data_IF_311480556246
#
_entry.id   IF_311480556246
#
_cell.length_a   1.000
_cell.length_b   1.000
_cell.length_c   1.000
_cell.angle_alpha   90.00
_cell.angle_beta   90.00
_cell.angle_gamma   90.00
#
_symmetry.space_group_name_H-M   'P 1'
#
loop_
_entity.id
_entity.type
_entity.pdbx_description
1 polymer ?
#
# COMPACT_ATOMS: atom_id res chain seq x y z
N UNK A 1 -3.84 12.98 38.65
CA UNK A 1 -2.26 12.25 38.72
C UNK A 1 -2.85 10.65 38.54
N UNK A 2 -2.27 10.13 37.88
CA UNK A 2 -2.43 8.82 37.23
C UNK A 2 -0.78 8.73 36.64
N UNK A 3 0.12 7.61 37.15
CA UNK A 3 1.41 8.16 36.99
C UNK A 3 1.60 6.71 35.25
N UNK A 4 1.95 7.44 33.73
CA UNK A 4 2.50 6.42 32.95
C UNK A 4 4.17 6.94 33.37
N UNK A 5 4.31 5.67 33.88
CA UNK A 5 5.80 4.71 33.99
C UNK A 5 6.78 5.67 32.49
N UNK A 6 7.93 6.31 32.99
CA UNK A 6 8.98 6.59 32.13
C UNK A 6 9.82 4.78 32.14
N UNK A 7 9.70 4.57 30.66
CA UNK A 7 10.62 3.71 30.64
C UNK A 7 11.34 3.81 29.09
N UNK A 8 12.78 4.84 29.65
CA UNK A 8 13.86 4.83 29.34
C UNK A 8 14.20 3.40 28.55
N UNK A 9 15.56 3.69 27.37
CA UNK A 9 16.25 2.85 27.32
C UNK A 9 15.76 1.83 25.81
N UNK A 10 16.62 1.72 24.83
CA UNK A 10 16.49 1.25 23.82
C UNK A 10 16.60 0.02 24.22
N UNK A 11 15.93 -0.86 24.13
CA UNK A 11 16.39 -2.77 24.62
C UNK A 11 15.68 -2.43 23.40
N UNK A 12 15.88 -3.36 22.53
CA UNK A 12 15.65 -3.90 21.35
C UNK A 12 15.75 -5.09 21.95
N UNK A 13 14.72 -6.24 22.68
CA UNK A 13 14.63 -7.43 23.10
C UNK A 13 15.87 -8.60 22.03
N UNK A 14 16.79 -9.09 22.05
CA UNK A 14 17.32 -10.10 21.28
C UNK A 14 16.27 -11.15 21.35
N UNK A 15 14.98 -10.81 20.67
CA UNK A 15 13.63 -12.06 20.46
C UNK A 15 15.16 -12.95 19.44
N UNK A 16 15.24 -13.90 19.70
CA UNK A 16 16.00 -14.90 18.94
C UNK A 16 15.09 -14.72 16.92
N UNK A 17 15.87 -13.78 16.52
CA UNK A 17 15.56 -14.13 15.06
C UNK A 17 15.99 -15.30 14.21
N UNK A 18 15.11 -16.26 14.43
CA UNK A 18 15.84 -17.88 13.87
C UNK A 18 15.37 -17.29 12.17
N UNK A 19 16.48 -17.28 11.16
CA UNK A 19 16.22 -17.76 9.86
C UNK A 19 15.14 -18.51 9.15
N UNK A 20 14.08 -19.09 10.15
CA UNK A 20 13.02 -19.90 10.05
C UNK A 20 11.79 -19.30 10.39
N UNK A 21 11.80 -18.46 10.67
CA UNK A 21 11.07 -17.71 11.37
C UNK A 21 9.78 -17.03 10.42
N UNK A 22 8.63 -17.95 10.02
CA UNK A 22 7.59 -17.59 9.22
C UNK A 22 7.36 -15.94 8.70
N UNK A 23 7.52 -15.40 7.68
CA UNK A 23 6.94 -14.14 7.53
C UNK A 23 5.68 -13.08 8.43
N UNK A 24 4.75 -14.12 8.27
CA UNK A 24 3.13 -13.80 8.55
C UNK A 24 3.37 -13.67 9.80
N UNK A 25 2.12 -13.28 9.87
CA UNK A 25 1.36 -13.19 11.60
C UNK A 25 1.01 -14.47 12.16
N UNK A 26 0.08 -15.08 11.29
CA UNK A 26 -0.40 -16.59 11.84
C UNK A 26 1.05 -17.45 11.18
N UNK A 27 0.64 -19.06 11.51
CA UNK A 27 1.33 -19.92 10.82
C UNK A 27 1.33 -20.28 9.42
N UNK A 28 2.67 -20.55 8.82
CA UNK A 28 2.59 -19.84 7.50
C UNK A 28 1.65 -21.61 6.75
N UNK A 29 1.00 -22.49 7.55
CA UNK A 29 0.26 -23.39 7.38
C UNK A 29 -1.39 -22.82 7.18
N UNK A 30 -1.01 -22.76 8.61
CA UNK A 30 -2.79 -21.62 8.53
C UNK A 30 -3.43 -20.54 7.88
N UNK A 31 -2.50 -19.49 6.98
CA UNK A 31 -2.55 -18.31 6.15
C UNK A 31 -2.52 -19.26 4.82
N UNK A 32 -1.72 -20.54 4.71
CA UNK A 32 -2.00 -20.59 3.33
C UNK A 32 -3.71 -21.53 2.99
N UNK A 33 -3.59 -22.50 3.88
CA UNK A 33 -5.33 -23.12 3.88
C UNK A 33 -6.44 -21.98 3.87
N UNK A 34 -6.29 -20.63 4.67
CA UNK A 34 -7.34 -20.18 4.39
C UNK A 34 -7.23 -18.77 3.15
N UNK A 35 -5.93 -18.93 2.27
CA UNK A 35 -5.83 -17.84 0.98
C UNK A 35 -6.62 -19.27 -0.07
N UNK A 36 -5.92 -20.38 0.32
CA UNK A 36 -6.73 -21.50 -0.70
C UNK A 36 -8.42 -21.81 -0.49
N UNK A 37 -9.12 -21.61 0.22
CA UNK A 37 -10.04 -21.24 0.39
C UNK A 37 -10.48 -20.04 -0.22
N UNK A 38 -9.84 -18.50 0.17
CA UNK A 38 -10.14 -17.84 -0.50
C UNK A 38 -10.23 -18.11 -2.39
N UNK A 39 -9.36 -18.35 -2.52
CA UNK A 39 -8.98 -19.25 -4.05
C UNK A 39 -9.91 -19.47 -4.68
N UNK A 40 -10.83 -20.41 -4.06
CA UNK A 40 -11.68 -21.05 -4.26
C UNK A 40 -13.25 -20.76 -4.51
N UNK A 41 -13.63 -20.20 -3.36
CA UNK A 41 -14.94 -19.89 -2.97
C UNK A 41 -15.43 -18.15 -3.38
N UNK A 42 -14.04 -17.05 -3.00
CA UNK A 42 -14.36 -15.85 -3.12
C UNK A 42 -14.96 -15.57 -4.60
N UNK A 43 -15.72 -14.84 -4.58
CA UNK A 43 -16.65 -14.18 -5.95
C UNK A 43 -16.96 -12.68 -5.45
N UNK A 44 -16.29 -11.89 -6.43
CA UNK A 44 -16.63 -10.13 -6.59
C UNK A 44 -17.65 -10.28 -8.10
N UNK A 45 -19.15 -9.40 -7.35
CA UNK A 45 -19.43 -9.00 -8.76
C UNK A 45 -19.15 -7.62 -8.89
N UNK A 46 -18.36 -6.89 -10.56
CA UNK A 46 -18.16 -6.07 -11.04
C UNK A 46 -19.33 -5.30 -11.45
N UNK A 47 -19.95 -4.25 -11.33
CA UNK A 47 -21.25 -3.30 -11.83
C UNK A 47 -20.28 -3.46 -13.22
N UNK A 48 -21.15 -3.56 -13.68
CA UNK A 48 -21.26 -3.59 -15.54
C UNK A 48 -20.93 -2.32 -15.54
N UNK A 49 -19.62 -1.80 -16.15
CA UNK A 49 -19.24 -0.07 -16.64
C UNK A 49 -20.27 0.30 -17.63
N UNK A 50 -20.22 0.98 -17.55
CA UNK A 50 -21.43 1.87 -18.34
C UNK A 50 -21.28 2.27 -19.80
N UNK A 51 -21.79 2.79 -20.51
CA UNK A 51 -21.11 3.63 -21.73
C UNK A 51 -19.73 3.74 -21.71
N UNK A 52 -18.87 3.10 -22.78
CA UNK A 52 -17.58 3.53 -22.82
C UNK A 52 -16.91 5.17 -22.78
N UNK A 53 -17.87 5.92 -23.31
CA UNK A 53 -17.44 7.25 -23.11
C UNK A 53 -17.50 7.61 -21.63
N UNK A 54 -17.51 6.58 -19.95
CA UNK A 54 -17.84 7.14 -19.11
C UNK A 54 -16.70 7.22 -18.67
N UNK A 55 -16.56 7.13 -16.97
CA UNK A 55 -15.10 7.42 -16.07
C UNK A 55 -14.54 6.02 -15.58
N UNK A 56 -15.65 4.93 -15.66
CA UNK A 56 -16.05 3.45 -15.27
C UNK A 56 -15.16 2.37 -15.34
N UNK A 57 -13.77 2.89 -16.02
CA UNK A 57 -13.18 1.63 -16.68
C UNK A 57 -12.25 1.21 -16.35
N UNK A 58 -11.07 0.34 -17.02
CA UNK A 58 -9.39 0.07 -16.78
C UNK A 58 -8.94 1.47 -17.65
N UNK A 59 -8.25 2.12 -16.28
CA UNK A 59 -7.56 3.11 -16.56
C UNK A 59 -6.26 2.71 -17.94
N UNK A 60 -6.38 3.79 -18.82
CA UNK A 60 -5.36 4.06 -19.99
C UNK A 60 -3.90 3.67 -20.32
N UNK A 61 -3.07 3.95 -18.68
CA UNK A 61 -1.97 3.55 -18.89
C UNK A 61 -1.53 2.64 -17.48
N UNK A 62 -0.63 2.20 -17.73
CA UNK A 62 -0.41 1.11 -15.96
C UNK A 62 1.24 1.73 -15.84
N UNK A 63 1.37 2.88 -15.75
CA UNK A 63 2.70 3.71 -15.45
C UNK A 63 2.14 4.80 -14.62
N UNK A 64 3.72 5.02 -14.06
CA UNK A 64 3.70 6.12 -13.02
C UNK A 64 2.93 5.57 -12.08
N UNK A 65 2.83 6.91 -11.07
CA UNK A 65 1.83 6.61 -9.67
C UNK A 65 0.87 6.23 -9.65
N UNK A 66 -0.03 6.11 -10.57
CA UNK A 66 -0.95 5.22 -10.84
C UNK A 66 -1.09 4.12 -10.99
N UNK A 67 0.32 3.51 -11.47
CA UNK A 67 0.20 2.08 -11.81
C UNK A 67 -0.61 0.90 -11.31
N UNK A 68 -0.31 0.72 -10.04
CA UNK A 68 -1.18 0.07 -8.67
C UNK A 68 -2.74 -0.22 -9.14
N UNK A 69 -3.65 1.31 -9.00
CA UNK A 69 -5.11 1.54 -9.26
C UNK A 69 -5.07 0.75 -11.15
N UNK A 70 -4.14 0.92 -11.80
CA UNK A 70 -4.52 0.38 -13.40
C UNK A 70 -4.60 -0.80 -13.10
N UNK A 71 -3.73 -1.65 -12.92
CA UNK A 71 -3.31 -3.00 -12.71
C UNK A 71 -4.48 -4.04 -11.66
N UNK A 72 -4.81 -3.32 -10.48
CA UNK A 72 -6.13 -3.68 -10.03
C UNK A 72 -7.63 -3.73 -10.90
N UNK A 73 -7.59 -2.83 -11.26
CA UNK A 73 -8.83 -2.47 -12.69
C UNK A 73 -8.39 -3.84 -13.56
N UNK A 74 -7.67 -3.82 -14.73
CA UNK A 74 -7.53 -4.91 -15.29
C UNK A 74 -7.33 -6.18 -14.76
N UNK A 75 -6.89 -6.23 -13.33
CA UNK A 75 -6.39 -7.80 -13.07
C UNK A 75 -7.89 -8.32 -12.50
N UNK A 76 -8.69 -7.29 -12.14
CA UNK A 76 -10.33 -7.83 -11.74
C UNK A 76 -10.95 -8.58 -12.31
N UNK A 77 -11.08 -7.94 -13.57
CA UNK A 77 -11.76 -7.74 -14.05
C UNK A 77 -11.23 -9.42 -15.20
N UNK A 78 -9.97 -9.73 -15.48
CA UNK A 78 -9.56 -10.96 -15.59
C UNK A 78 -9.18 -12.18 -14.65
N UNK A 79 -9.76 -12.13 -13.72
CA UNK A 79 -9.44 -12.71 -12.50
C UNK A 79 -10.41 -13.82 -12.46
N UNK A 80 -10.71 -14.78 -11.64
CA UNK A 80 -11.03 -16.32 -11.10
C UNK A 80 -12.23 -15.80 -10.20
N UNK A 81 -11.35 -14.43 -9.78
CA UNK A 81 -12.66 -14.19 -8.62
C UNK A 81 -13.60 -13.23 -9.33
N UNK A 82 -14.54 -13.04 -10.10
CA UNK A 82 -15.33 -12.06 -11.39
C UNK A 82 -16.55 -13.34 -10.96
N UNK A 83 -17.90 -13.10 -11.19
CA UNK A 83 -19.15 -13.62 -11.15
C UNK A 83 -20.17 -12.50 -11.66
N UNK A 84 -20.60 -13.34 -12.74
CA UNK A 84 -21.57 -12.87 -13.62
C UNK A 84 -22.91 -12.60 -12.77
N UNK A 85 -22.89 -14.10 -11.80
CA UNK A 85 -24.22 -14.03 -10.48
C UNK A 85 -23.85 -12.88 -9.34
N UNK A 86 -24.79 -11.92 -9.28
CA UNK A 86 -24.23 -11.26 -8.18
C UNK A 86 -25.17 -11.75 -6.70
N UNK A 87 -25.99 -12.87 -6.60
CA UNK A 87 -26.41 -13.83 -5.70
C UNK A 87 -24.84 -14.75 -4.97
N UNK A 88 -24.25 -15.15 -5.91
CA UNK A 88 -22.41 -15.90 -5.43
C UNK A 88 -21.93 -14.54 -5.06
N UNK A 89 -21.89 -13.55 -5.15
CA UNK A 89 -20.83 -12.18 -4.75
C UNK A 89 -20.99 -12.58 -3.40
N UNK A 90 -19.82 -12.36 -2.91
CA UNK A 90 -19.40 -11.99 -1.26
C UNK A 90 -19.26 -10.05 -1.31
N UNK A 91 -18.51 -9.90 -2.63
CA UNK A 91 -18.30 -8.20 -2.31
C UNK A 91 -18.78 -7.38 -3.75
N UNK A 92 -19.04 -6.42 -3.76
CA UNK A 92 -19.44 -5.77 -4.93
C UNK A 92 -18.64 -5.14 -5.21
N UNK A 93 -17.57 -4.73 -6.51
CA UNK A 93 -16.81 -3.82 -7.26
C UNK A 93 -17.35 -2.53 -7.75
N UNK A 94 -16.96 -1.52 -7.65
CA UNK A 94 -17.35 -0.40 -7.95
C UNK A 94 -15.99 0.52 -8.86
N UNK A 95 -16.21 0.27 -10.11
CA UNK A 95 -15.34 0.89 -10.96
C UNK A 95 -15.08 2.30 -11.05
N UNK A 96 -15.00 2.72 -9.98
CA UNK A 96 -14.52 4.06 -10.03
C UNK A 96 -13.26 4.82 -10.26
N UNK A 97 -13.21 5.28 -11.57
CA UNK A 97 -11.93 5.87 -12.00
C UNK A 97 -11.86 7.19 -11.76
N UNK A 98 -11.04 7.72 -10.64
CA UNK A 98 -10.84 9.10 -10.65
C UNK A 98 -9.78 9.58 -11.58
N UNK A 99 -8.63 8.60 -11.93
CA UNK A 99 -7.25 8.97 -12.77
C UNK A 99 -8.35 9.72 -13.99
N UNK A 100 -9.44 8.59 -14.81
CA UNK A 100 -10.02 9.10 -16.19
C UNK A 100 -10.56 10.12 -15.88
N UNK A 101 -11.64 10.67 -14.63
CA UNK A 101 -11.84 11.70 -15.01
C UNK A 101 -11.05 13.01 -14.84
N UNK A 102 -9.53 13.04 -14.22
CA UNK A 102 -8.96 13.49 -13.93
C UNK A 102 -8.52 13.97 -16.01
N UNK A 103 -7.89 12.91 -16.34
CA UNK A 103 -7.34 12.70 -17.47
C UNK A 103 -8.21 13.58 -18.81
N UNK A 104 -9.62 13.77 -18.31
CA UNK A 104 -10.07 14.58 -19.68
C UNK A 104 -10.29 15.75 -18.75
N UNK A 105 -9.81 16.19 -17.63
CA UNK A 105 -9.76 17.53 -17.45
C UNK A 105 -10.92 18.28 -16.15
N UNK A 106 -11.61 16.93 -15.66
CA UNK A 106 -12.07 17.58 -14.82
C UNK A 106 -11.70 18.16 -13.31
N UNK A 107 -12.73 19.50 -12.95
CA UNK A 107 -12.21 19.68 -11.77
C UNK A 107 -12.95 19.05 -10.41
N UNK A 108 -12.16 19.19 -9.24
CA UNK A 108 -12.52 18.45 -7.81
C UNK A 108 -14.38 18.33 -7.87
N UNK A 109 -14.77 19.66 -8.27
CA UNK A 109 -16.06 19.40 -7.55
C UNK A 109 -16.91 18.66 -8.82
N UNK A 110 -16.44 19.07 -10.19
CA UNK A 110 -16.96 17.72 -10.76
C UNK A 110 -17.02 16.56 -10.97
N UNK A 111 -15.40 16.12 -10.49
CA UNK A 111 -15.28 14.80 -10.26
C UNK A 111 -16.45 14.23 -8.99
N UNK A 112 -16.33 14.91 -8.21
CA UNK A 112 -17.40 14.53 -6.40
C UNK A 112 -19.00 14.35 -7.53
N UNK A 113 -19.29 15.03 -8.10
CA UNK A 113 -20.55 15.37 -8.34
C UNK A 113 -20.89 14.07 -9.47
N UNK A 114 -19.50 13.35 -10.58
CA UNK A 114 -19.56 12.44 -11.37
C UNK A 114 -19.69 10.75 -10.53
N UNK A 115 -19.09 11.18 -9.30
CA UNK A 115 -18.93 9.58 -8.47
C UNK A 115 -20.30 9.71 -7.59
N UNK A 116 -20.85 10.63 -7.30
CA UNK A 116 -22.14 10.98 -7.11
C UNK A 116 -23.04 10.61 -7.67
N UNK A 117 -23.48 10.74 -8.91
CA UNK A 117 -24.29 10.64 -9.89
C UNK A 117 -23.98 8.76 -10.07
N UNK A 118 -22.90 8.33 -10.18
CA UNK A 118 -22.78 7.04 -10.49
C UNK A 118 -23.25 6.20 -9.20
N UNK A 119 -22.60 6.40 -7.71
CA UNK A 119 -23.50 5.73 -6.70
C UNK A 119 -25.01 6.15 -6.60
N UNK A 120 -25.98 7.34 -7.21
CA UNK A 120 -27.16 7.21 -7.23
C UNK A 120 -28.01 6.39 -8.37
N UNK A 121 -27.12 6.30 -9.33
CA UNK A 121 -27.31 5.36 -10.36
C UNK A 121 -27.22 3.68 -10.42
N UNK A 122 -26.58 3.35 -9.37
CA UNK A 122 -26.31 2.18 -8.93
C UNK A 122 -27.09 1.71 -8.07
N UNK A 123 -27.71 2.60 -6.91
CA UNK A 123 -28.51 2.49 -5.99
C UNK A 123 -30.05 2.46 -6.57
N UNK A 124 -30.27 3.12 -7.87
CA UNK A 124 -31.46 3.03 -8.45
C UNK A 124 -31.52 1.83 -9.38
N UNK A 125 -30.39 1.22 -10.43
CA UNK A 125 -30.78 0.53 -11.11
C UNK A 125 -30.52 -0.85 -10.31
N UNK A 126 -29.50 -1.28 -9.56
CA UNK A 126 -29.44 -2.53 -8.60
C UNK A 126 -29.64 -2.65 -7.27
N UNK A 127 -31.02 -3.50 -7.22
CA UNK A 127 -31.06 -3.42 -5.88
C UNK A 127 -30.20 -4.42 -4.45
N UNK A 128 -28.53 -4.48 -4.64
CA UNK A 128 -27.45 -5.05 -4.37
C UNK A 128 -27.40 -4.11 -2.78
N UNK A 129 -27.38 -2.74 -3.35
CA UNK A 129 -26.90 -1.37 -3.12
C UNK A 129 -27.48 -1.25 -1.36
N UNK A 130 -28.58 -1.39 -1.47
CA UNK A 130 -29.63 -0.63 -0.56
C UNK A 130 -29.63 -1.92 0.23
N UNK A 131 -29.06 -3.52 0.17
CA UNK A 131 -29.43 -4.64 0.85
C UNK A 131 -28.07 -4.24 2.01
N UNK A 132 -27.33 -3.19 1.85
CA UNK A 132 -26.31 -2.96 2.84
C UNK A 132 -26.13 -1.65 3.17
N UNK A 133 -26.64 -1.00 2.05
CA UNK A 133 -26.10 0.42 2.13
C UNK A 133 -24.85 0.83 1.82
N UNK A 134 -24.48 -0.08 0.55
CA UNK A 134 -23.12 0.05 0.32
C UNK A 134 -22.10 -0.43 1.53
N UNK A 135 -22.26 -1.52 2.30
CA UNK A 135 -21.22 -1.88 3.20
C UNK A 135 -20.36 -3.27 2.38
N UNK A 136 -20.98 -3.67 1.85
CA UNK A 136 -20.31 -4.80 0.99
C UNK A 136 -19.43 -4.81 -0.33
N UNK A 137 -20.11 -3.24 -0.73
CA UNK A 137 -19.33 -2.33 -1.88
C UNK A 137 -17.93 -2.56 -1.35
N UNK A 138 -17.05 -2.35 -2.39
CA UNK A 138 -15.73 -1.35 -2.36
C UNK A 138 -15.56 -0.92 -3.56
N UNK A 139 -14.63 0.74 -3.13
CA UNK A 139 -13.62 0.95 -4.86
C UNK A 139 -12.27 1.09 -4.55
N UNK A 140 -11.74 1.60 -5.53
CA UNK A 140 -10.28 1.64 -5.45
C UNK A 140 -10.16 2.88 -5.62
N UNK A 141 -9.30 3.35 -5.10
CA UNK A 141 -9.05 5.33 -5.32
C UNK A 141 -7.13 5.15 -4.95
N UNK A 142 -6.46 5.49 -5.46
CA UNK A 142 -4.81 6.45 -5.46
C UNK A 142 -4.81 7.68 -5.28
N UNK A 143 -3.60 8.18 -5.07
CA UNK A 143 -3.48 9.89 -4.52
C UNK A 143 -4.48 10.74 -4.24
N UNK A 144 -4.06 11.90 -3.89
CA UNK A 144 -4.86 12.82 -3.45
C UNK A 144 -6.14 13.25 -4.55
N UNK A 145 -5.96 12.79 -5.77
CA UNK A 145 -7.42 12.99 -6.59
C UNK A 145 -8.68 11.97 -6.24
N UNK A 146 -8.05 10.29 -6.20
CA UNK A 146 -9.23 9.68 -5.53
C UNK A 146 -9.69 10.20 -4.21
N UNK A 147 -8.97 10.35 -3.17
CA UNK A 147 -9.43 11.20 -2.02
C UNK A 147 -10.35 12.01 -2.17
N UNK A 148 -10.10 13.71 -2.85
CA UNK A 148 -10.80 14.23 -3.15
C UNK A 148 -12.08 14.03 -3.70
N UNK A 149 -11.93 13.40 -5.03
CA UNK A 149 -13.25 12.73 -5.57
C UNK A 149 -14.71 12.36 -4.87
N UNK A 150 -14.05 11.42 -4.06
CA UNK A 150 -14.98 10.73 -2.96
C UNK A 150 -15.51 11.40 -1.87
N UNK A 151 -14.80 12.14 -1.37
CA UNK A 151 -15.01 12.50 -0.18
C UNK A 151 -16.33 13.51 0.01
N UNK A 152 -16.93 13.79 -0.77
CA UNK A 152 -18.30 14.37 -0.98
C UNK A 152 -19.13 13.25 -1.32
N UNK A 153 -19.44 12.37 -0.99
CA UNK A 153 -20.36 11.00 -1.05
C UNK A 153 -20.25 10.72 0.41
N UNK A 154 -21.14 11.07 1.51
CA UNK A 154 -20.54 10.36 2.86
C UNK A 154 -20.81 9.13 2.53
N UNK A 155 -22.20 8.57 2.50
CA UNK A 155 -22.36 7.12 2.16
C UNK A 155 -21.93 6.10 1.85
N UNK A 156 -20.85 6.39 0.41
CA UNK A 156 -19.91 5.78 -0.36
C UNK A 156 -18.86 5.60 0.35
N UNK A 157 -18.26 6.98 1.36
CA UNK A 157 -17.09 6.92 2.33
C UNK A 157 -16.96 6.21 3.51
N UNK A 158 -18.75 6.28 4.73
CA UNK A 158 -18.56 5.91 5.55
C UNK A 158 -18.89 4.46 5.95
N UNK A 159 -19.82 3.72 4.37
CA UNK A 159 -20.09 2.37 4.63
C UNK A 159 -19.03 1.36 3.82
N UNK A 160 -19.04 1.83 2.29
CA UNK A 160 -18.38 1.60 1.83
C UNK A 160 -16.44 1.05 2.08
N UNK A 161 -16.05 0.12 1.78
CA UNK A 161 -14.65 -0.66 1.68
C UNK A 161 -13.62 -0.25 0.57
N UNK A 162 -12.94 1.08 1.14
CA UNK A 162 -12.65 1.75 0.89
C UNK A 162 -10.88 0.65 0.75
N UNK A 163 -9.90 0.64 -0.97
CA UNK A 163 -9.14 0.18 -1.07
C UNK A 163 -8.17 1.43 -1.52
N UNK A 164 -6.82 1.86 -1.04
CA UNK A 164 -6.45 2.84 -0.64
C UNK A 164 -4.49 2.97 -0.90
N UNK A 165 -4.45 3.59 -1.74
CA UNK A 165 -2.79 4.08 -1.29
C UNK A 165 -2.55 4.78 -0.26
N UNK A 166 -3.10 5.34 0.25
CA UNK A 166 -3.07 6.41 1.01
C UNK A 166 -3.74 5.95 2.13
N UNK A 167 -2.99 5.08 2.94
CA UNK A 167 -3.60 4.76 4.29
C UNK A 167 -3.37 5.12 5.68
N UNK A 168 -4.12 6.36 6.40
CA UNK A 168 -3.43 7.25 7.10
C UNK A 168 -4.25 6.86 8.26
N UNK A 169 -3.88 6.47 9.57
CA UNK A 169 -5.31 6.70 10.79
C UNK A 169 -5.64 8.17 11.33
N UNK A 170 -5.07 9.20 10.89
CA UNK A 170 -4.94 10.67 10.97
C UNK A 170 -6.06 11.47 10.06
N UNK A 171 -6.34 10.53 8.65
CA UNK A 171 -7.36 11.04 7.92
C UNK A 171 -8.52 10.51 8.50
N UNK A 172 -9.71 11.11 8.79
CA UNK A 172 -10.34 10.71 9.52
C UNK A 172 -11.67 10.40 8.81
N UNK A 173 -11.45 9.79 7.53
CA UNK A 173 -12.15 9.08 6.38
C UNK A 173 -11.67 7.44 6.59
N UNK A 174 -10.11 7.04 6.78
CA UNK A 174 -9.83 5.87 6.68
C UNK A 174 -9.84 4.66 7.93
N UNK A 175 -11.07 3.57 8.01
CA UNK A 175 -10.81 3.20 9.18
C UNK A 175 -9.82 1.60 8.48
N UNK A 176 -8.91 1.62 9.57
CA UNK A 176 -8.49 0.28 9.36
C UNK A 176 -9.22 -1.29 9.64
N UNK A 177 -10.14 -1.53 9.96
CA UNK A 177 -10.55 -2.46 10.22
C UNK A 177 -11.08 -2.69 9.40
N UNK A 178 -11.99 -1.85 8.51
CA UNK A 178 -12.73 -2.09 6.94
C UNK A 178 -11.87 -1.88 5.90
N UNK A 179 -11.26 -0.91 5.82
CA UNK A 179 -10.66 -0.40 4.66
C UNK A 179 -9.42 -1.03 3.87
N UNK A 180 -8.27 -1.15 2.93
CA UNK A 180 -7.68 -1.79 2.61
C UNK A 180 -6.28 -0.97 1.66
N UNK A 181 -5.48 -1.10 2.47
CA UNK A 181 -4.12 -0.50 2.24
C UNK A 181 -3.83 -0.93 0.70
N UNK A 182 -3.62 -0.17 -0.52
CA UNK A 182 -3.25 -0.85 -1.66
C UNK A 182 -1.50 -0.88 -1.95
N UNK A 183 -0.70 -1.83 -1.94
CA UNK A 183 0.68 -1.59 -2.12
C UNK A 183 1.43 -0.56 -3.69
N UNK A 184 1.55 0.74 -3.38
CA UNK A 184 1.95 1.32 -4.35
C UNK A 184 2.90 1.32 -4.98
N UNK A 185 3.05 0.93 -6.45
CA UNK A 185 4.45 1.16 -6.97
C UNK A 185 4.56 1.88 -8.22
N UNK A 186 5.99 2.55 -8.67
CA UNK A 186 6.04 3.75 -9.89
C UNK A 186 6.79 2.93 -10.78
N UNK A 187 5.97 2.19 -11.36
CA UNK A 187 6.51 1.32 -13.16
C UNK A 187 6.75 2.39 -13.98
N UNK A 188 7.88 1.60 -15.13
CA UNK A 188 8.38 0.60 -14.79
C UNK A 188 10.04 0.50 -14.27
N UNK A 189 10.20 -0.52 -13.28
CA UNK A 189 11.26 -0.89 -12.91
C UNK A 189 12.49 -0.69 -13.70
N UNK A 190 13.53 -0.16 -13.76
CA UNK A 190 14.34 -0.20 -14.79
C UNK A 190 15.83 -1.07 -14.79
N UNK A 191 15.90 -1.49 -13.59
CA UNK A 191 16.84 -2.54 -12.58
C UNK A 191 16.27 -3.54 -12.20
N UNK A 192 17.19 -4.35 -12.19
CA UNK A 192 16.39 -5.87 -11.51
C UNK A 192 16.02 -5.58 -10.14
N UNK A 193 15.31 -7.10 -9.56
CA UNK A 193 14.69 -6.95 -8.35
C UNK A 193 16.41 -7.44 -7.27
N UNK A 194 16.35 -6.38 -6.31
CA UNK A 194 17.54 -6.93 -5.56
C UNK A 194 17.39 -8.03 -4.68
N UNK A 195 18.22 -8.23 -3.67
CA UNK A 195 18.24 -8.99 -2.18
C UNK A 195 19.39 -10.40 -2.24
N UNK A 196 19.80 -10.58 -3.31
CA UNK A 196 20.94 -11.61 -3.34
C UNK A 196 22.18 -10.74 -3.22
N UNK A 197 22.25 -9.44 -3.29
CA UNK A 197 23.47 -8.15 -3.13
C UNK A 197 24.05 -7.83 -2.18
N UNK A 198 24.19 -8.41 -0.67
CA UNK A 198 24.01 -7.43 0.54
C UNK A 198 25.65 -7.35 0.80
N UNK A 199 26.81 -7.98 -0.31
CA UNK A 199 28.11 -7.35 -0.45
C UNK A 199 28.15 -6.33 -0.98
N UNK A 200 27.34 -5.59 -2.09
CA UNK A 200 27.41 -4.67 -2.75
C UNK A 200 26.77 -3.27 -2.18
N UNK A 201 25.79 -3.77 -1.26
CA UNK A 201 25.24 -2.48 -0.93
C UNK A 201 26.13 -1.71 0.36
N UNK A 202 26.65 -0.30 -0.16
CA UNK A 202 28.16 0.51 0.36
C UNK A 202 26.69 1.40 1.06
N UNK A 203 25.76 1.75 0.75
CA UNK A 203 25.46 2.93 1.71
C UNK A 203 24.60 2.67 2.76
N UNK A 204 24.54 2.85 4.15
CA UNK A 204 24.12 2.70 5.08
C UNK A 204 22.52 3.27 5.35
N UNK A 205 22.41 4.14 5.11
CA UNK A 205 20.71 4.11 4.56
C UNK A 205 20.37 5.46 3.49
N UNK A 206 19.68 5.71 2.83
CA UNK A 206 19.26 6.04 1.41
C UNK A 206 17.37 6.95 1.69
N UNK A 207 17.71 8.12 1.32
CA UNK A 207 16.29 8.98 1.02
C UNK A 207 16.63 10.23 0.09
N UNK A 208 15.45 9.70 -0.89
CA UNK A 208 14.64 11.02 -1.10
C UNK A 208 13.96 11.60 -1.66
N UNK A 209 13.43 12.65 -1.23
CA UNK A 209 12.29 13.41 -1.77
C UNK A 209 11.72 15.31 -0.93
N UNK A 210 10.59 15.54 -1.67
CA UNK A 210 10.56 16.96 -1.15
C UNK A 210 10.29 16.44 -0.13
N UNK A 211 10.27 17.77 1.23
CA UNK A 211 10.66 18.14 2.50
C UNK A 211 8.62 18.59 2.05
N UNK A 212 7.97 17.99 3.06
CA UNK A 212 6.61 18.49 3.70
C UNK A 212 5.87 18.39 4.70
N UNK A 213 6.68 17.77 5.42
CA UNK A 213 6.40 17.64 6.71
C UNK A 213 7.68 17.42 7.77
N UNK A 214 7.38 18.53 9.08
CA UNK A 214 8.46 18.27 10.15
C UNK A 214 9.46 17.01 10.00
N UNK A 215 8.97 16.21 9.87
CA UNK A 215 10.00 15.28 9.88
C UNK A 215 10.61 15.21 8.81
N UNK A 216 10.51 15.38 7.84
CA UNK A 216 11.25 15.02 6.23
C UNK A 216 12.29 16.61 6.25
N UNK A 217 11.89 17.45 6.67
CA UNK A 217 12.79 18.97 7.49
C UNK A 217 14.16 19.09 7.81
N UNK A 218 13.29 17.71 8.79
CA UNK A 218 14.66 17.20 10.45
C UNK A 218 15.76 16.49 9.52
N UNK A 219 14.90 15.08 8.56
CA UNK A 219 16.00 14.45 7.97
C UNK A 219 16.70 15.32 7.33
N UNK A 220 16.59 16.02 6.57
CA UNK A 220 17.74 16.64 6.00
C UNK A 220 18.42 17.66 6.30
N UNK A 221 17.94 18.50 7.69
CA UNK A 221 18.83 19.24 8.23
C UNK A 221 19.84 18.44 9.13
N UNK A 222 19.94 17.44 9.45
CA UNK A 222 20.25 16.92 10.66
C UNK A 222 21.34 16.06 9.58
N UNK A 223 21.19 15.46 8.16
CA UNK A 223 21.70 14.29 7.67
C UNK A 223 22.40 14.65 6.05
N UNK A 224 21.44 15.78 5.38
CA UNK A 224 22.04 16.12 4.29
C UNK A 224 23.62 16.12 4.17
N UNK A 225 24.49 16.45 4.93
CA UNK A 225 25.58 16.41 4.78
C UNK A 225 26.62 15.01 5.28
N UNK A 226 25.89 14.19 5.63
CA UNK A 226 26.32 12.44 6.31
C UNK A 226 26.97 11.80 5.31
N UNK A 227 28.19 11.27 5.14
CA UNK A 227 29.01 9.88 4.63
C UNK A 227 28.46 8.95 4.58
N UNK A 228 27.34 8.56 5.23
CA UNK A 228 27.23 7.14 4.92
C UNK A 228 25.39 6.97 5.02
N UNK A 229 24.58 8.24 5.43
CA UNK A 229 23.51 8.39 4.74
C UNK A 229 23.27 9.63 4.06
N UNK A 230 22.89 8.28 2.51
CA UNK A 230 22.65 9.53 1.44
C UNK A 230 20.88 10.04 1.24
N UNK A 231 21.06 11.47 2.08
CA UNK A 231 19.59 12.25 2.12
C UNK A 231 19.59 13.61 1.19
N UNK A 232 18.68 13.13 0.24
CA UNK A 232 18.74 14.33 -1.07
C UNK A 232 17.00 14.88 -0.98
N UNK A 233 17.04 16.28 -0.47
CA UNK A 233 16.11 17.14 -0.48
C UNK A 233 15.66 17.46 -1.93
N UNK A 234 15.88 16.99 -2.61
CA UNK A 234 15.74 17.60 -4.40
C UNK A 234 14.82 16.60 -5.11
N UNK A 235 13.83 16.97 -6.03
CA UNK A 235 13.46 15.93 -6.89
C UNK A 235 14.60 15.57 -7.77
N UNK A 236 14.19 13.85 -7.80
CA UNK A 236 14.70 12.78 -8.64
C UNK A 236 14.79 13.62 -10.03
N UNK A 237 15.89 14.10 -10.30
CA UNK A 237 16.04 14.59 -11.44
C UNK A 237 14.85 13.96 -12.90
N UNK A 238 14.06 14.88 -13.43
CA UNK A 238 13.01 14.21 -14.06
C UNK A 238 13.28 14.43 -15.80
N UNK A 239 14.26 14.08 -15.60
CA UNK A 239 14.93 13.30 -16.46
C UNK A 239 15.38 11.89 -17.13
N UNK A 240 15.49 11.57 -17.87
CA UNK A 240 15.23 9.58 -17.91
C UNK A 240 16.23 9.25 -17.24
N UNK A 241 17.77 9.55 -16.69
CA UNK A 241 19.12 9.36 -16.19
C UNK A 241 18.45 9.50 -14.72
N UNK A 242 17.62 10.39 -14.02
CA UNK A 242 17.40 10.70 -12.97
C UNK A 242 16.34 9.33 -12.40
N UNK A 243 15.25 8.68 -13.06
CA UNK A 243 14.57 7.69 -12.24
C UNK A 243 15.72 6.35 -12.36
N UNK A 244 16.48 6.05 -13.51
CA UNK A 244 17.55 5.07 -12.99
C UNK A 244 18.54 5.66 -11.86
N UNK A 245 19.01 6.65 -11.54
CA UNK A 245 20.11 6.37 -10.50
C UNK A 245 19.56 6.69 -9.21
N UNK A 246 17.88 6.80 -9.13
CA UNK A 246 17.24 6.88 -7.80
C UNK A 246 17.09 5.43 -7.66
N UNK A 247 16.56 4.40 -8.73
CA UNK A 247 16.59 3.09 -8.60
C UNK A 247 17.84 2.24 -8.22
N UNK A 248 19.24 2.92 -8.56
CA UNK A 248 20.52 2.50 -8.33
C UNK A 248 20.97 3.06 -6.86
N UNK A 249 20.74 3.91 -6.31
CA UNK A 249 20.77 4.12 -4.86
C UNK A 249 19.85 3.29 -4.09
N UNK A 250 18.74 3.16 -4.15
CA UNK A 250 17.77 2.82 -3.52
C UNK A 250 18.68 0.89 -3.75
N UNK A 251 18.97 0.43 -4.78
CA UNK A 251 19.93 -0.86 -4.86
C UNK A 251 21.01 -0.67 -4.15
N UNK A 252 21.83 -0.20 -3.96
CA UNK A 252 22.78 -0.10 -3.48
C UNK A 252 22.75 0.12 -1.87
N UNK A 253 21.52 0.56 -1.27
CA UNK A 253 21.75 0.86 -0.03
C UNK A 253 21.06 -0.20 0.93
N UNK A 254 21.34 -0.24 1.70
CA UNK A 254 21.15 -1.57 3.25
C UNK A 254 19.69 -0.86 3.42
N UNK A 255 19.26 0.30 4.25
CA UNK A 255 18.38 0.41 4.70
C UNK A 255 17.63 1.78 3.42
N UNK A 256 16.20 1.60 3.34
CA UNK A 256 15.19 2.60 2.78
C UNK A 256 14.33 3.86 3.48
N UNK A 257 15.04 4.72 3.98
CA UNK A 257 14.05 5.69 4.95
C UNK A 257 12.75 5.74 4.38
N UNK A 258 11.67 5.08 4.91
CA UNK A 258 10.07 5.75 4.28
C UNK A 258 9.75 6.11 5.19
N UNK A 259 9.81 7.70 5.61
CA UNK A 259 9.21 9.05 6.42
C UNK A 259 7.89 9.17 6.16
N UNK A 260 6.62 9.32 6.99
CA UNK A 260 5.86 9.77 7.01
C UNK A 260 5.59 11.26 5.90
N UNK A 261 4.25 11.09 5.06
CA UNK A 261 4.45 12.00 4.15
C UNK A 261 2.93 12.05 3.45
N UNK A 262 2.83 13.53 3.31
CA UNK A 262 1.75 13.34 2.20
C UNK A 262 1.77 12.74 0.81
N UNK A 263 0.51 11.48 0.71
CA UNK A 263 0.40 11.06 -0.41
C UNK A 263 1.58 9.98 -0.70
N UNK A 264 1.22 8.31 -0.63
CA UNK A 264 1.58 7.73 -1.61
C UNK A 264 2.69 7.55 -2.05
N UNK A 265 3.95 7.73 -1.46
CA UNK A 265 5.13 7.51 -2.01
C UNK A 265 5.54 5.75 -2.14
N UNK A 266 5.41 5.39 -3.32
CA UNK A 266 5.64 4.30 -4.08
C UNK A 266 6.90 3.37 -3.10
N UNK A 267 8.43 4.26 -2.30
CA UNK A 267 9.30 3.92 -1.55
C UNK A 267 8.91 2.63 -0.81
N UNK A 268 7.66 2.41 -0.08
CA UNK A 268 7.85 0.89 0.68
C UNK A 268 8.11 0.13 -0.31
N UNK A 269 7.02 -0.05 -1.98
CA UNK A 269 7.29 -1.42 -2.19
C UNK A 269 8.66 -0.97 -3.01
N UNK A 270 9.10 -0.03 -3.63
CA UNK A 270 10.37 0.01 -4.44
C UNK A 270 11.37 -0.40 -3.46
N UNK A 271 10.87 -0.07 -2.29
CA UNK A 271 12.46 -0.54 -1.23
C UNK A 271 12.38 -2.10 -1.05
N UNK A 272 10.83 -2.68 -0.99
CA UNK A 272 10.93 -4.05 -1.47
C UNK A 272 11.22 -4.36 -2.19
N UNK A 273 11.36 -3.94 -3.33
CA UNK A 273 11.26 -4.62 -4.39
C UNK A 273 12.71 -4.64 -5.10
N UNK A 274 13.86 -3.43 -4.65
CA UNK A 274 15.26 -3.26 -4.54
C UNK A 274 16.27 -4.06 -3.19
N UNK A 275 15.42 -4.38 -2.22
CA UNK A 275 16.28 -5.22 -1.63
C UNK A 275 16.44 -4.33 -0.30
N UNK A 276 15.93 -2.97 -0.37
CA UNK A 276 16.34 -2.27 0.36
C UNK A 276 15.93 -2.29 1.88
N UNK A 277 16.27 -2.66 3.02
CA UNK A 277 15.16 -3.08 3.92
C UNK A 277 14.89 -1.39 4.37
N UNK A 278 13.41 -1.71 4.56
CA UNK A 278 11.95 -0.26 4.77
C UNK A 278 12.68 0.17 6.25
N UNK A 279 12.54 1.51 6.70
CA UNK A 279 12.67 1.85 8.15
C UNK A 279 11.73 3.00 7.68
N UNK A 280 10.89 2.43 8.34
CA UNK A 280 9.25 2.89 8.70
C UNK A 280 9.52 4.41 9.71
N UNK A 281 9.25 5.27 9.45
CA UNK A 281 9.52 6.65 10.03
C UNK A 281 7.90 7.32 10.44
N UNK A 282 6.68 6.81 10.67
CA UNK A 282 5.33 7.29 10.82
C UNK A 282 4.89 6.36 12.05
N UNK A 283 4.12 7.24 12.70
CA UNK A 283 3.33 7.54 13.99
C UNK A 283 1.50 6.92 13.67
N UNK A 284 1.33 6.76 12.59
CA UNK A 284 0.10 6.87 12.14
C UNK A 284 -0.12 6.44 10.56
N UNK A 285 0.48 5.49 10.22
CA UNK A 285 0.84 4.39 9.16
C UNK A 285 0.12 3.31 8.77
N UNK A 286 -0.79 2.86 8.22
CA UNK A 286 -1.45 1.43 8.08
C UNK A 286 -0.21 1.06 6.89
N UNK A 287 0.38 -0.26 7.09
CA UNK A 287 0.76 -0.50 5.96
C UNK A 287 -0.10 -1.65 5.43
N UNK A 288 0.49 -2.03 3.67
CA UNK A 288 0.01 -3.19 2.50
C UNK A 288 -0.02 -4.23 3.67
N UNK A 289 -0.96 -5.09 3.80
CA UNK A 289 -1.06 -6.28 4.31
C UNK A 289 -0.52 -6.40 5.83
N UNK A 290 -1.14 -5.31 6.95
CA UNK A 290 -0.30 -5.43 7.75
C UNK A 290 -0.80 -6.56 8.47
N UNK A 291 -2.22 -6.60 8.00
CA UNK A 291 -2.95 -7.86 9.11
C UNK A 291 -2.34 -9.05 8.78
N UNK A 292 -1.76 -9.38 7.70
CA UNK A 292 -1.35 -10.60 7.15
C UNK A 292 0.40 -10.68 7.30
N UNK A 293 1.15 -10.01 7.42
CA UNK A 293 2.37 -10.23 7.26
C UNK A 293 3.19 -9.33 8.28
N UNK A 294 4.58 -9.44 9.26
CA UNK A 294 4.91 -9.18 10.14
C UNK A 294 6.29 -8.20 9.78
N UNK A 295 5.76 -6.63 9.78
CA UNK A 295 6.29 -5.84 8.91
C UNK A 295 8.24 -6.01 9.75
N UNK A 296 7.98 -6.21 11.16
CA UNK A 296 8.94 -6.35 12.07
C UNK A 296 10.11 -7.34 11.47
N UNK A 297 9.70 -7.98 10.89
CA UNK A 297 10.55 -9.17 10.16
C UNK A 297 11.69 -9.33 9.22
N UNK A 298 11.41 -7.86 8.41
CA UNK A 298 11.84 -7.62 7.32
C UNK A 298 11.74 -5.85 6.97
N UNK A 299 11.26 -5.26 8.00
CA UNK A 299 11.99 -3.99 8.11
C UNK A 299 12.26 -3.52 9.60
N UNK A 300 12.37 -2.20 9.79
CA UNK A 300 12.88 -1.37 11.07
C UNK A 300 11.82 -0.02 11.23
N UNK A 301 11.42 -0.25 12.46
CA UNK A 301 10.10 0.58 12.77
C UNK A 301 10.42 1.34 13.56
N UNK A 302 11.09 2.90 13.27
CA UNK A 302 10.89 4.36 14.06
C UNK A 302 10.67 4.81 14.53
N UNK A 303 9.63 5.65 15.67
CA UNK A 303 9.05 6.71 15.60
C UNK A 303 10.32 8.09 14.83
N UNK A 304 9.31 9.02 14.73
CA UNK A 304 9.17 10.20 14.02
C UNK A 304 10.46 11.18 14.94
N UNK A 305 10.56 11.29 16.26
CA UNK A 305 11.44 11.70 17.11
C UNK A 305 13.01 10.57 17.11
N UNK A 306 12.71 9.69 16.64
CA UNK A 306 13.83 8.79 16.22
C UNK A 306 15.01 9.21 15.35
N UNK A 307 14.75 9.97 14.57
CA UNK A 307 15.40 10.79 13.43
C UNK A 307 16.52 11.99 13.97
N UNK A 308 16.61 12.30 15.54
CA UNK A 308 17.90 12.28 15.67
C UNK A 308 19.15 11.57 16.41
N UNK A 309 18.53 10.41 15.71
CA UNK A 309 19.44 8.85 16.64
C UNK A 309 19.38 8.08 15.39
N UNK A 310 18.98 8.14 14.29
CA UNK A 310 18.70 7.40 12.92
C UNK A 310 20.66 6.89 13.21
N UNK A 311 21.16 7.40 12.88
CA UNK A 311 22.38 6.61 12.44
C UNK A 311 22.66 6.00 13.02
N UNK A 312 22.50 6.10 14.67
CA UNK A 312 23.40 5.32 15.69
C UNK A 312 22.55 4.54 15.84
N UNK A 313 21.17 3.64 15.84
CA UNK A 313 20.50 3.24 15.37
C UNK A 313 20.25 2.15 14.30
N UNK A 314 20.53 2.78 13.17
CA UNK A 314 20.98 2.01 12.12
C UNK A 314 22.26 1.06 11.99
N UNK A 315 23.58 1.66 12.55
CA UNK A 315 24.48 1.05 12.83
C UNK A 315 24.68 0.20 13.86
N UNK A 316 23.72 0.11 14.79
CA UNK A 316 23.55 -0.87 16.33
C UNK A 316 22.63 -2.31 15.41
N UNK A 317 22.25 -2.37 14.65
CA UNK A 317 21.90 -3.30 13.90
C UNK A 317 22.98 -4.14 13.63
N UNK A 318 23.29 -5.53 14.05
CA UNK A 318 24.27 -6.27 13.92
C UNK A 318 24.25 -6.64 11.77
N UNK A 319 25.30 -6.99 11.36
CA UNK A 319 25.41 -7.38 10.29
C UNK A 319 24.67 -8.70 9.83
N UNK A 320 24.56 -9.06 11.33
CA UNK A 320 23.21 -11.03 11.25
C UNK A 320 21.89 -10.78 11.19
N UNK A 321 21.74 -9.43 12.00
CA UNK A 321 20.29 -9.13 12.20
C UNK A 321 19.69 -8.38 10.79
N UNK A 322 20.41 -7.48 10.21
CA UNK A 322 20.60 -6.92 8.64
C UNK A 322 19.98 -8.06 7.31
N UNK A 323 20.91 -9.49 7.27
CA UNK A 323 20.74 -10.18 6.82
C UNK A 323 19.57 -10.90 7.18
N UNK A 324 19.39 -11.24 8.06
CA UNK A 324 17.76 -11.67 8.23
C UNK A 324 16.67 -11.01 7.69
N UNK A 325 16.81 -9.79 8.11
CA UNK A 325 15.72 -8.80 7.50
C UNK A 325 15.37 -8.85 6.45
N UNK A 326 17.00 -8.62 5.76
CA UNK A 326 16.68 -8.34 4.40
C UNK A 326 16.33 -9.86 2.89
N UNK A 327 16.88 -11.15 3.88
CA UNK A 327 16.16 -12.37 3.45
C UNK A 327 14.51 -12.86 3.67
N UNK A 328 14.01 -12.17 4.73
CA UNK A 328 12.89 -12.20 4.79
C UNK A 328 12.13 -11.47 3.90
N UNK A 329 12.76 -9.93 3.37
CA UNK A 329 12.03 -9.05 2.75
C UNK A 329 12.29 -9.51 1.50
N UNK A 330 13.09 -10.29 0.54
CA UNK A 330 13.34 -10.81 -0.21
C UNK A 330 12.00 -11.90 -0.72
N UNK A 331 11.90 -12.82 0.16
CA UNK A 331 10.54 -13.83 0.41
C UNK A 331 9.25 -13.11 0.26
N UNK A 332 9.14 -11.75 1.04
CA UNK A 332 8.12 -11.18 0.85
C UNK A 332 7.55 -9.64 -0.63
N UNK A 333 9.02 -10.56 -1.40
CA UNK A 333 8.94 -9.21 -2.50
C UNK A 333 7.99 -9.72 -3.66
N UNK A 334 7.39 -11.00 -3.87
CA UNK A 334 6.52 -11.62 -4.72
C UNK A 334 4.93 -10.84 -3.95
N UNK A 335 4.75 -10.57 -2.91
CA UNK A 335 3.64 -10.02 -2.51
C UNK A 335 3.23 -8.87 -2.80
N UNK A 336 4.29 -8.01 -3.24
CA UNK A 336 4.62 -6.50 -3.60
C UNK A 336 4.27 -6.35 -4.94
N UNK A 337 4.84 -7.11 -5.80
CA UNK A 337 4.89 -7.55 -7.61
C UNK A 337 3.46 -6.96 -7.86
N UNK A 338 2.93 -6.38 -8.92
CA UNK A 338 2.00 -6.50 -9.66
C UNK A 338 2.58 -6.95 -11.18
N UNK A 339 1.40 -8.04 -11.65
CA UNK A 339 1.55 -8.48 -12.49
C UNK A 339 0.31 -8.62 -13.32
N UNK A 340 0.84 -9.10 -14.58
CA UNK A 340 -0.39 -9.43 -15.74
C UNK A 340 0.14 -9.79 -16.87
N UNK A 341 -0.94 -11.02 -16.81
CA UNK A 341 -2.20 -11.56 -16.19
C UNK A 341 -1.49 -11.91 -14.61
N UNK A 342 -2.47 -11.67 -13.47
CA UNK A 342 -2.18 -11.94 -12.32
C UNK A 342 -1.50 -13.08 -11.82
N UNK A 343 -0.81 -13.35 -10.80
CA UNK A 343 -0.38 -14.89 -9.88
C UNK A 343 -0.28 -14.70 -8.93
N UNK A 344 -0.57 -16.14 -8.14
CA UNK A 344 -0.87 -16.72 -7.43
C UNK A 344 0.01 -16.04 -6.01
N UNK A 345 -0.50 -15.31 -5.02
CA UNK A 345 0.22 -14.31 -3.90
C UNK A 345 1.29 -13.40 -4.18
N UNK A 346 0.76 -12.58 -5.51
CA UNK A 346 1.10 -11.25 -6.29
C UNK A 346 0.40 -10.04 -5.40
N UNK A 347 0.61 -9.31 -5.77
CA UNK A 347 0.04 -7.60 -5.01
C UNK A 347 -1.59 -8.06 -5.16
N UNK A 348 -1.78 -8.26 -6.60
CA UNK A 348 -3.33 -8.21 -6.60
C UNK A 348 -3.85 -9.28 -5.77
N UNK A 349 -3.43 -10.55 -5.75
CA UNK A 349 -3.98 -11.76 -5.12
C UNK A 349 -3.93 -11.41 -3.48
N UNK A 350 -2.94 -10.81 -3.09
CA UNK A 350 -2.78 -10.20 -1.83
C UNK A 350 -3.71 -9.48 -1.60
N UNK A 351 -4.21 -8.03 -2.40
CA UNK A 351 -5.29 -7.46 -2.18
C UNK A 351 -7.09 -7.84 -1.84
N UNK A 352 -6.69 -9.59 -2.92
CA UNK A 352 -7.83 -9.84 -2.69
C UNK A 352 -8.30 -10.61 -1.59
N UNK A 353 -6.89 -10.89 -1.40
CA UNK A 353 -7.12 -11.80 -0.09
C UNK A 353 -7.60 -10.77 1.14
N UNK A 354 -6.85 -9.38 1.38
CA UNK A 354 -7.27 -8.66 2.26
C UNK A 354 -9.10 -8.51 2.66
N UNK A 355 -9.49 -8.33 1.07
CA UNK A 355 -10.56 -8.03 0.53
C UNK A 355 -11.73 -9.53 1.52
N UNK A 356 -11.25 -10.47 1.06
CA UNK A 356 -11.92 -11.80 1.43
C UNK A 356 -11.92 -11.44 3.20
N UNK A 357 -11.04 -10.96 3.80
CA UNK A 357 -10.63 -11.03 5.11
C UNK A 357 -11.71 -10.00 5.90
N UNK A 358 -12.28 -8.96 5.08
CA UNK A 358 -13.24 -7.89 5.10
C UNK A 358 -14.73 -8.14 5.02
N UNK A 359 -14.92 -9.32 4.17
CA UNK A 359 -16.23 -9.96 3.92
C UNK A 359 -16.89 -10.48 4.83
N UNK A 360 -16.33 -10.33 6.03
CA UNK A 360 -17.43 -11.29 7.35
C UNK A 360 -18.21 -10.09 8.22
N UNK A 361 -17.59 -8.52 7.94
CA UNK A 361 -17.73 -7.59 8.72
C UNK A 361 -19.11 -6.90 8.78
N UNK A 362 -19.44 -7.37 7.33
CA UNK A 362 -20.68 -6.69 6.74
C UNK A 362 -21.76 -7.59 6.81
N UNK A 363 -22.19 -8.01 8.55
CA UNK A 363 -23.34 -8.87 9.03
C UNK A 363 -24.58 -8.01 8.44
N UNK A 364 -25.35 -8.21 7.48
CA UNK A 364 -27.03 -7.20 7.22
C UNK A 364 -27.76 -8.14 8.91
N UNK A 365 -28.50 -7.11 9.32
CA UNK A 365 -29.31 -7.52 10.40
C UNK A 365 -30.06 -8.73 9.89
N UNK A 366 -30.62 -9.31 10.06
CA UNK A 366 -31.52 -10.46 9.62
C UNK A 366 -33.05 -10.05 10.17
N UNK A 367 -33.27 -9.41 9.07
CA UNK A 367 -34.74 -8.74 9.75
C UNK A 367 -35.89 -10.29 9.76
#
# INVERSE_FOLDING_TARGET
>A
MSPFRERSLANFPERAFSLDSSVYHSPEEAFRLDYEQMEEEFKVFVYPDGDPETYFHTPRKLTGKYASEGYFFKNIRESRFVTDDPRRAHLFFLPISCHKMRGRGLTNERMIDEVKKYVEYVKFKYPYWNRTLGADHFFVTCHDIGVKATKGVPHLMKNSIRVVCSSRYDDDDYIPHKDVTLPQVQLPFFHPPGGNDFKNRNTLAFWAGLSDSTLKDNLKAIWDNDTELDIQNNRIDFRSTGQVVFMERLYKSKFCLCPHGPIGSSRISDSIHFGCVPVIMSNYYDLPFNDILDWRKFSVMLKETDVYRLKDILKSISTKHFMILNQNLVKIQKHFNWNTPPVRLDAFHMVMYELWLRRHLIRPVRT
#
